data_IF_332070909712
#
_entry.id   IF_332070909712
#
_cell.length_a   1.000
_cell.length_b   1.000
_cell.length_c   1.000
_cell.angle_alpha   90.00
_cell.angle_beta   90.00
_cell.angle_gamma   90.00
#
_symmetry.space_group_name_H-M   'P 1'
#
loop_
_entity.id
_entity.type
_entity.pdbx_description
1 polymer ?
#
# COMPACT_ATOMS: atom_id res chain seq x y z
N UNK A 1 11.36 24.24 14.29
CA UNK A 1 10.19 23.39 13.32
C UNK A 1 9.83 22.15 13.97
N UNK A 2 8.74 22.28 14.70
CA UNK A 2 7.91 21.03 14.78
C UNK A 2 7.46 19.70 13.72
N UNK A 3 8.24 18.61 13.78
CA UNK A 3 7.94 18.36 12.78
C UNK A 3 6.59 17.86 13.05
N UNK A 4 5.74 18.13 11.70
CA UNK A 4 4.09 17.59 11.88
C UNK A 4 3.94 16.45 11.92
N UNK A 5 3.41 15.99 12.63
CA UNK A 5 3.14 14.37 13.30
C UNK A 5 2.56 13.76 12.26
N UNK A 6 3.18 12.91 11.73
CA UNK A 6 2.48 12.07 10.10
C UNK A 6 2.20 10.80 10.79
N UNK A 7 1.33 10.56 10.88
CA UNK A 7 0.72 8.83 10.59
C UNK A 7 1.19 8.16 9.57
N UNK A 8 1.86 7.25 10.24
CA UNK A 8 2.97 5.69 9.36
C UNK A 8 2.18 4.62 9.71
N UNK A 9 1.46 4.56 8.30
CA UNK A 9 0.50 3.15 8.15
C UNK A 9 1.28 1.63 7.67
N UNK A 10 0.95 0.98 8.29
CA UNK A 10 0.71 -0.26 7.64
C UNK A 10 -0.11 -0.90 7.04
N UNK A 11 0.23 -1.73 6.06
CA UNK A 11 -0.91 -2.47 5.29
C UNK A 11 -0.76 -3.94 5.74
N UNK A 12 -1.14 -4.99 6.03
CA UNK A 12 -1.65 -6.08 5.80
C UNK A 12 -2.19 -6.63 5.01
N UNK A 13 -2.10 -7.32 4.22
CA UNK A 13 -2.90 -7.62 2.64
C UNK A 13 -3.66 -7.19 2.12
N UNK A 14 -2.18 -7.29 0.85
CA UNK A 14 -2.63 -6.25 -0.46
C UNK A 14 -3.57 -7.28 -1.76
N UNK A 15 -4.69 -7.05 -1.32
CA UNK A 15 -5.87 -7.43 -1.86
C UNK A 15 -6.50 -6.24 -2.55
N UNK A 16 -7.80 -6.85 -2.98
CA UNK A 16 -8.76 -5.21 -3.36
C UNK A 16 -8.65 -3.92 -2.44
N UNK A 17 -9.23 -4.34 -1.47
CA UNK A 17 -8.97 -3.21 -0.19
C UNK A 17 -7.75 -2.81 0.43
N UNK A 18 -6.80 -3.47 0.00
CA UNK A 18 -5.52 -3.21 0.60
C UNK A 18 -4.94 -2.23 -0.63
N UNK A 19 -5.05 -2.40 -2.27
CA UNK A 19 -4.42 -1.41 -2.69
C UNK A 19 -5.78 0.35 -2.90
N UNK A 20 -6.97 -0.33 -2.34
CA UNK A 20 -7.72 0.75 -2.16
C UNK A 20 -7.30 1.60 -0.83
N UNK A 21 -7.38 1.10 -0.17
CA UNK A 21 -6.49 1.71 1.18
C UNK A 21 -5.32 2.58 1.29
N UNK A 22 -4.41 1.54 0.26
CA UNK A 22 -2.98 2.79 0.04
C UNK A 22 -2.71 3.84 -1.11
N UNK A 23 -4.12 3.73 -1.66
CA UNK A 23 -4.34 4.93 -2.72
C UNK A 23 -4.97 6.00 -2.09
N UNK A 24 -5.74 5.96 -0.78
CA UNK A 24 -6.76 6.35 -0.18
C UNK A 24 -5.39 7.24 0.64
N UNK A 25 -4.77 6.85 1.42
CA UNK A 25 -3.53 7.40 2.47
C UNK A 25 -2.95 8.26 1.87
N UNK A 26 -2.24 7.94 -0.07
CA UNK A 26 -1.69 8.45 -0.52
C UNK A 26 -2.26 9.71 -0.82
N UNK A 27 -3.56 10.13 -0.66
CA UNK A 27 -4.60 11.31 -0.46
C UNK A 27 -4.40 12.01 0.64
N UNK A 28 -4.15 11.95 1.86
CA UNK A 28 -4.09 12.41 3.07
C UNK A 28 -3.09 12.90 3.08
N UNK A 29 -3.25 14.45 3.20
CA UNK A 29 -2.26 15.31 4.22
C UNK A 29 -1.98 14.90 5.37
N UNK A 30 -0.54 14.30 5.92
CA UNK A 30 -0.38 13.95 6.87
C UNK A 30 -0.32 12.35 7.16
N UNK A 31 -0.78 11.63 6.31
CA UNK A 31 -0.72 10.39 6.52
C UNK A 31 0.65 9.40 4.93
N UNK A 32 1.13 8.52 5.56
CA UNK A 32 2.28 7.81 4.61
C UNK A 32 2.37 6.87 4.88
N UNK A 33 1.93 5.70 3.98
CA UNK A 33 2.05 4.19 3.96
C UNK A 33 3.78 3.78 4.13
N UNK A 34 4.05 3.01 5.04
CA UNK A 34 6.03 3.03 5.05
C UNK A 34 5.99 1.67 5.57
N UNK A 35 5.02 0.51 5.21
CA UNK A 35 5.27 -0.98 5.07
C UNK A 35 3.63 -1.31 4.62
N UNK A 36 3.94 -3.03 4.47
CA UNK A 36 3.30 -3.69 3.66
C UNK A 36 3.70 -4.91 4.16
N UNK A 37 2.02 -5.65 4.11
CA UNK A 37 2.93 -7.16 4.38
C UNK A 37 1.44 -8.69 3.50
N UNK A 38 2.09 -9.19 2.75
CA UNK A 38 1.35 -9.78 1.92
C UNK A 38 2.46 -11.33 1.82
N UNK A 39 1.33 -12.41 1.42
CA UNK A 39 2.38 -13.54 1.13
C UNK A 39 2.55 -14.02 -0.10
N UNK A 40 2.07 -13.21 -1.61
CA UNK A 40 2.45 -13.52 -2.65
C UNK A 40 3.44 -12.48 -2.86
N UNK A 41 4.38 -13.04 -3.20
CA UNK A 41 5.86 -12.95 -3.76
C UNK A 41 5.64 -11.37 -4.92
N UNK A 42 5.29 -11.87 -5.87
CA UNK A 42 4.57 -10.26 -6.68
C UNK A 42 3.91 -9.27 -6.40
N UNK A 43 3.15 -9.45 -5.32
CA UNK A 43 2.44 -8.40 -4.82
C UNK A 43 3.25 -7.37 -3.84
N UNK A 44 4.42 -8.26 -3.07
CA UNK A 44 5.54 -7.74 -2.38
C UNK A 44 6.92 -7.28 -3.03
N UNK A 45 6.96 -7.85 -4.21
CA UNK A 45 8.28 -7.01 -5.86
C UNK A 45 6.97 -5.75 -6.18
N UNK A 46 5.58 -5.07 -5.60
CA UNK A 46 4.77 -4.38 -6.04
C UNK A 46 3.77 -4.49 -7.37
N UNK A 47 4.38 -5.72 -7.62
CA UNK A 47 3.06 -6.16 -8.99
C UNK A 47 1.61 -6.74 -8.50
N UNK A 48 0.47 -5.20 -8.19
CA UNK A 48 -0.21 -5.41 -8.03
C UNK A 48 -1.59 -5.54 -9.53
N UNK A 49 -0.89 -6.07 -10.56
CA UNK A 49 -1.78 -5.82 -11.24
C UNK A 49 -3.11 -7.08 -11.54
N UNK A 50 -2.94 -8.19 -11.22
CA UNK A 50 -3.57 -9.33 -10.63
C UNK A 50 -4.20 -9.19 -10.10
N UNK A 51 -4.62 -7.46 -9.30
CA UNK A 51 -5.75 -7.68 -7.98
C UNK A 51 -6.83 -6.43 -9.24
N UNK A 52 -8.25 -7.59 -9.02
CA UNK A 52 -9.36 -7.30 -9.55
C UNK A 52 -10.35 -6.79 -8.01
N UNK A 53 -11.29 -5.90 -8.05
CA UNK A 53 -12.51 -5.74 -7.45
C UNK A 53 -13.59 -5.44 -8.03
N UNK A 54 -14.73 -5.50 -7.64
CA UNK A 54 -16.22 -4.91 -7.99
C UNK A 54 -16.40 -3.79 -8.52
N UNK A 55 -15.44 -2.75 -7.95
CA UNK A 55 -15.53 -1.21 -8.08
C UNK A 55 -14.18 -1.11 -7.92
N UNK A 56 -13.95 0.70 -9.08
CA UNK A 56 -13.09 1.29 -9.18
C UNK A 56 -11.95 0.41 -10.08
N UNK A 57 -10.54 1.34 -9.96
CA UNK A 57 -9.48 0.68 -10.91
C UNK A 57 -8.80 -0.35 -9.49
N UNK A 58 -8.50 -1.66 -10.58
CA UNK A 58 -7.93 -2.55 -10.11
C UNK A 58 -6.31 -2.19 -9.61
N UNK A 59 -5.28 -2.96 -8.97
CA UNK A 59 -4.29 -3.08 -8.41
C UNK A 59 -3.57 -2.35 -10.03
N UNK A 60 -2.11 -1.93 -9.95
CA UNK A 60 -1.04 -1.32 -10.92
C UNK A 60 0.54 -2.05 -10.53
N UNK A 61 1.57 -1.64 -11.09
CA UNK A 61 2.75 -1.51 -10.45
C UNK A 61 3.10 -0.70 -9.55
N UNK A 62 3.73 -0.76 -8.20
CA UNK A 62 3.94 0.36 -7.30
C UNK A 62 5.10 -0.03 -6.78
N UNK A 63 6.06 0.98 -6.92
CA UNK A 63 7.34 1.30 -6.73
C UNK A 63 7.31 1.38 -4.92
N UNK A 64 7.99 0.02 -4.17
CA UNK A 64 8.24 -0.34 -2.86
C UNK A 64 9.71 -0.07 -2.58
N UNK A 65 10.14 0.68 -3.12
CA UNK A 65 12.01 1.00 -2.70
C UNK A 65 11.93 1.89 -1.47
N UNK A 66 10.72 2.40 -1.02
CA UNK A 66 10.93 3.06 -0.17
C UNK A 66 10.09 2.44 1.64
N UNK A 67 9.62 1.46 1.29
CA UNK A 67 8.50 1.09 1.90
C UNK A 67 9.16 -0.32 2.20
N UNK A 68 8.38 -0.99 3.78
CA UNK A 68 9.10 -2.06 4.73
C UNK A 68 8.17 -3.03 4.08
N UNK A 69 8.84 -4.36 3.34
CA UNK A 69 7.87 -5.46 2.78
C UNK A 69 7.84 -6.75 3.99
N UNK A 70 7.04 -7.01 4.33
CA UNK A 70 6.68 -8.06 5.37
C UNK A 70 6.11 -9.20 4.27
N UNK A 71 6.39 -10.39 5.17
CA UNK A 71 5.37 -11.66 5.16
C UNK A 71 4.13 -12.02 6.05
N UNK A 72 3.23 -12.19 6.11
CA UNK A 72 2.06 -11.98 6.83
C UNK A 72 1.69 -13.35 7.64
#
# INVERSE_FOLDING_TARGET
MAATKQVRVGIAGIGFMGVTHYGAFGKIPGAKVVAIADNDPKKQAGDWTGIRGNFGSGGGKVDLSNTKVFES
#
